data_IF_117883556248
#
_entry.id   IF_117883556248
#
_cell.length_a   1.000
_cell.length_b   1.000
_cell.length_c   1.000
_cell.angle_alpha   90.00
_cell.angle_beta   90.00
_cell.angle_gamma   90.00
#
_symmetry.space_group_name_H-M   'P 1'
#
loop_
_entity.id
_entity.type
_entity.pdbx_description
1 polymer ?
#
# COMPACT_ATOMS: atom_id res chain seq x y z
N UNK A 1 5.36 5.98 9.78
CA UNK A 1 4.95 6.25 8.49
C UNK A 1 3.40 6.65 8.19
N UNK A 2 3.46 6.92 7.07
CA UNK A 2 2.10 7.11 6.70
C UNK A 2 1.80 6.28 5.81
N UNK A 3 0.87 5.18 6.04
CA UNK A 3 -0.23 4.17 5.18
C UNK A 3 -0.78 5.19 4.60
N UNK A 4 -0.75 5.17 3.19
CA UNK A 4 -2.24 6.00 2.20
C UNK A 4 -3.09 4.44 1.34
N UNK A 5 -4.19 4.62 0.67
CA UNK A 5 -5.46 3.63 -0.07
C UNK A 5 -5.77 4.36 -0.99
N UNK A 6 -6.27 3.59 -1.61
CA UNK A 6 -7.77 4.30 -2.49
C UNK A 6 -9.09 3.89 -2.20
N UNK A 7 -9.26 4.04 -0.99
CA UNK A 7 -10.59 3.21 -0.63
C UNK A 7 -10.81 2.14 -1.30
N UNK A 8 -12.36 1.10 -0.99
CA UNK A 8 -12.47 0.23 -1.28
C UNK A 8 -14.69 -0.19 -1.45
N UNK A 9 -14.66 -0.64 -2.01
CA UNK A 9 -16.82 -0.77 -1.60
C UNK A 9 -16.71 -1.98 -0.85
N UNK A 10 -17.57 -1.84 0.32
CA UNK A 10 -18.42 -1.05 0.09
C UNK A 10 -17.92 0.18 1.02
N UNK A 11 -17.38 0.72 1.83
CA UNK A 11 -16.55 1.31 2.84
C UNK A 11 -16.83 2.92 2.45
N UNK A 12 -16.25 3.03 1.11
CA UNK A 12 -15.93 4.48 -0.19
C UNK A 12 -16.75 5.50 0.04
N UNK A 13 -18.28 4.22 -0.64
CA UNK A 13 -19.60 4.91 -0.23
C UNK A 13 -20.54 5.25 0.87
N UNK A 14 -19.90 4.79 1.94
CA UNK A 14 -20.37 4.48 3.34
C UNK A 14 -19.79 5.77 3.88
N UNK A 15 -18.67 6.03 3.23
CA UNK A 15 -17.89 6.92 4.07
C UNK A 15 -18.54 8.65 3.19
N UNK A 16 -19.01 8.31 1.82
CA UNK A 16 -18.88 9.30 0.82
C UNK A 16 -17.88 9.67 -0.41
N UNK A 17 -16.94 9.17 -0.21
CA UNK A 17 -16.07 8.96 -1.54
C UNK A 17 -16.32 8.35 -2.88
N UNK A 18 -16.39 8.83 -4.11
CA UNK A 18 -16.92 8.49 -4.93
C UNK A 18 -15.90 7.73 -6.01
N UNK A 19 -14.89 7.69 -5.61
CA UNK A 19 -13.08 6.87 -5.91
C UNK A 19 -12.77 7.17 -7.83
N UNK A 20 -13.00 8.51 -8.14
CA UNK A 20 -13.28 8.97 -9.14
C UNK A 20 -11.66 8.80 -9.67
N UNK A 21 -10.90 8.23 -10.99
CA UNK A 21 -9.71 8.35 -10.82
C UNK A 21 -8.64 7.95 -9.40
N UNK A 22 -9.11 6.80 -9.20
CA UNK A 22 -8.02 7.30 -7.70
C UNK A 22 -6.44 7.21 -7.70
N UNK A 23 -5.70 6.47 -9.06
CA UNK A 23 -4.53 6.84 -9.39
C UNK A 23 -4.13 8.17 -9.04
N UNK A 24 -4.61 9.02 -9.96
CA UNK A 24 -4.47 10.17 -9.98
C UNK A 24 -4.95 10.64 -8.80
N UNK A 25 -6.16 10.70 -7.71
CA UNK A 25 -5.84 11.02 -6.89
C UNK A 25 -4.79 11.08 -5.50
N UNK A 26 -4.53 9.57 -5.79
CA UNK A 26 -3.58 8.82 -5.15
C UNK A 26 -1.82 9.49 -5.30
N UNK A 27 -1.70 9.87 -6.15
CA UNK A 27 -0.12 10.59 -7.13
C UNK A 27 -0.69 11.92 -6.71
N UNK A 28 -1.63 12.69 -6.34
CA UNK A 28 -1.28 13.97 -6.02
C UNK A 28 -1.06 14.16 -4.56
N UNK A 29 -2.43 13.51 -3.90
CA UNK A 29 -2.37 13.12 -2.44
C UNK A 29 -0.82 13.08 -1.93
N UNK A 30 0.01 12.19 -2.64
CA UNK A 30 1.67 11.42 -2.43
C UNK A 30 2.90 13.13 -2.44
N UNK A 31 2.64 13.25 -3.08
CA UNK A 31 3.32 14.33 -4.06
C UNK A 31 3.16 15.57 -3.18
N UNK A 32 1.81 16.11 -2.81
CA UNK A 32 1.41 17.36 -1.94
C UNK A 32 1.79 17.04 -0.55
N UNK A 33 1.33 15.84 -0.12
CA UNK A 33 1.92 15.23 1.47
C UNK A 33 3.68 15.44 1.60
N UNK A 34 4.72 14.96 0.76
CA UNK A 34 5.95 14.69 0.43
C UNK A 34 6.32 16.17 0.81
N UNK A 35 5.80 17.17 -0.39
CA UNK A 35 6.16 18.85 -0.24
C UNK A 35 6.07 19.68 1.09
N UNK A 36 4.54 19.04 1.97
CA UNK A 36 4.56 19.72 3.04
C UNK A 36 5.42 19.02 4.08
N UNK A 37 6.25 17.93 3.76
CA UNK A 37 6.69 17.54 5.06
C UNK A 37 7.87 18.19 4.78
N UNK A 38 8.36 18.85 3.89
CA UNK A 38 9.72 19.83 3.88
C UNK A 38 9.61 20.94 5.13
N UNK A 39 8.27 21.66 5.44
CA UNK A 39 7.87 22.42 6.45
C UNK A 39 7.83 23.93 5.96
N UNK A 40 8.39 24.00 4.57
CA UNK A 40 8.09 24.96 3.76
C UNK A 40 6.93 25.55 2.89
N UNK A 41 6.72 27.09 2.74
CA UNK A 41 5.43 27.17 2.13
C UNK A 41 5.50 26.86 0.47
N UNK A 42 4.28 25.77 0.57
CA UNK A 42 4.30 24.84 -0.43
C UNK A 42 2.72 25.02 -1.71
N UNK A 43 2.71 25.39 -2.57
CA UNK A 43 1.54 25.49 -3.88
C UNK A 43 1.46 24.17 -4.43
N UNK A 44 0.29 23.46 -4.67
CA UNK A 44 0.16 22.74 -5.51
C UNK A 44 -1.12 22.33 -6.13
N UNK A 45 -0.78 22.67 -7.46
CA UNK A 45 -2.20 22.04 -8.54
C UNK A 45 -2.69 22.02 -9.09
N UNK A 46 -3.37 20.55 -8.35
CA UNK A 46 -3.73 19.25 -8.72
C UNK A 46 -5.57 19.41 -9.34
N UNK A 47 -5.77 18.61 -9.86
CA UNK A 47 -7.53 18.04 -9.68
C UNK A 47 -7.86 17.47 -8.77
N UNK A 48 -7.14 16.75 -7.79
CA UNK A 48 -7.82 16.68 -6.04
C UNK A 48 -7.68 17.60 -5.27
N UNK A 49 -6.11 17.70 -5.64
CA UNK A 49 -5.68 18.17 -3.72
C UNK A 49 -4.93 20.12 -4.57
N UNK A 50 -5.82 21.21 -4.09
CA UNK A 50 -5.26 22.53 -4.50
C UNK A 50 -4.39 22.76 -3.14
N UNK A 51 -3.40 23.44 -3.13
CA UNK A 51 -2.85 24.23 -2.23
C UNK A 51 -1.93 25.56 -2.47
N UNK A 52 -2.68 26.88 -1.97
CA UNK A 52 -1.88 27.67 -2.45
C UNK A 52 -1.50 28.50 -0.81
N UNK A 53 -0.08 28.55 -1.11
CA UNK A 53 1.10 28.98 -0.24
C UNK A 53 0.33 28.23 1.30
N UNK A 54 0.23 27.39 1.47
CA UNK A 54 -0.33 26.32 2.50
C UNK A 54 1.45 25.49 3.32
N UNK A 55 1.32 26.30 4.70
CA UNK A 55 3.06 25.40 5.48
C UNK A 55 2.17 24.45 6.68
N UNK A 56 2.54 23.91 7.09
CA UNK A 56 2.51 22.53 8.30
C UNK A 56 2.80 23.55 8.87
N UNK A 57 1.92 23.93 10.41
CA UNK A 57 1.87 24.49 11.24
C UNK A 57 1.92 23.54 12.60
N UNK A 58 3.05 23.70 13.50
CA UNK A 58 3.61 23.15 14.50
C UNK A 58 3.39 23.87 15.77
N UNK A 59 2.63 23.70 16.90
CA UNK A 59 2.23 24.22 17.66
C UNK A 59 3.00 24.09 18.33
N UNK A 60 3.70 22.68 18.88
CA UNK A 60 4.54 22.60 19.84
C UNK A 60 5.83 21.94 19.43
N UNK A 61 6.79 21.99 20.06
CA UNK A 61 8.61 21.22 18.90
C UNK A 61 8.78 21.82 17.59
N UNK A 62 9.65 20.78 16.81
CA UNK A 62 10.83 21.31 15.78
C UNK A 62 9.81 21.58 14.29
N UNK A 63 10.33 22.85 14.31
CA UNK A 63 9.72 22.99 12.85
C UNK A 63 10.38 22.83 11.30
N UNK A 64 11.44 21.59 11.90
CA UNK A 64 12.72 20.80 11.06
C UNK A 64 11.74 20.30 9.91
N UNK A 65 12.26 19.65 8.16
CA UNK A 65 11.33 18.89 8.27
C UNK A 65 11.61 17.52 8.33
N UNK A 66 10.62 17.14 7.73
CA UNK A 66 10.01 15.52 8.41
C UNK A 66 10.45 14.19 7.26
N UNK A 67 11.20 13.68 7.68
CA UNK A 67 11.36 12.20 6.90
C UNK A 67 10.07 11.17 7.33
N UNK A 68 8.69 11.10 6.90
CA UNK A 68 7.80 10.57 7.22
C UNK A 68 7.73 9.55 5.93
N UNK A 69 8.07 8.06 6.39
CA UNK A 69 8.21 7.47 5.17
C UNK A 69 6.42 6.98 4.80
N UNK A 70 6.33 7.13 3.43
CA UNK A 70 5.24 7.23 2.56
C UNK A 70 4.73 5.42 1.86
N UNK A 71 3.63 4.47 2.39
CA UNK A 71 3.73 3.79 2.24
C UNK A 71 2.36 3.56 1.15
N UNK A 72 2.38 2.32 0.43
CA UNK A 72 1.10 2.49 -0.09
C UNK A 72 0.48 1.12 -0.68
N UNK A 73 -1.19 0.68 0.15
CA UNK A 73 -1.82 -0.14 -0.03
C UNK A 73 -2.67 -0.45 -1.81
N UNK A 74 -1.78 -1.04 -2.17
CA UNK A 74 -2.03 -0.87 -3.15
C UNK A 74 -2.24 -2.18 -4.52
N UNK A 75 -3.55 -2.90 -4.59
CA UNK A 75 -3.84 -4.52 -4.68
C UNK A 75 -3.59 -4.33 -6.74
N UNK A 76 -3.68 -3.47 -7.32
CA UNK A 76 -4.07 -3.56 -8.84
C UNK A 76 -2.79 -2.85 -9.44
N UNK A 77 -2.13 -3.74 -10.90
CA UNK A 77 -0.69 -3.59 -10.99
C UNK A 77 -0.33 -1.86 -11.47
N UNK A 78 -0.93 -0.95 -11.90
CA UNK A 78 -0.78 0.49 -12.15
C UNK A 78 -0.68 1.12 -10.77
N UNK A 79 -1.53 0.92 -9.67
CA UNK A 79 -0.74 1.40 -8.28
C UNK A 79 -0.10 0.80 -7.44
N UNK A 80 0.60 -0.57 -7.72
CA UNK A 80 1.70 -1.22 -7.20
C UNK A 80 2.98 -0.44 -8.50
N UNK A 81 2.79 -0.07 -9.59
CA UNK A 81 4.06 0.65 -10.64
C UNK A 81 3.84 2.47 -9.67
N UNK A 82 2.76 2.85 -9.07
CA UNK A 82 2.55 3.79 -8.81
C UNK A 82 3.45 4.00 -7.52
N UNK A 83 3.24 2.93 -6.62
CA UNK A 83 3.64 2.52 -4.82
C UNK A 83 5.46 2.62 -5.47
N UNK A 84 6.21 2.13 -6.43
CA UNK A 84 7.42 2.13 -6.73
C UNK A 84 7.42 3.19 -7.19
N UNK A 85 7.23 4.06 -7.91
CA UNK A 85 7.66 5.54 -8.63
C UNK A 85 7.92 6.36 -7.27
N UNK A 86 6.94 6.49 -6.32
CA UNK A 86 6.77 7.39 -5.56
C UNK A 86 7.00 7.66 -3.85
N UNK A 87 6.49 6.07 -3.89
CA UNK A 87 6.44 5.72 -2.79
C UNK A 87 7.79 5.05 -2.02
N UNK A 88 8.26 5.29 -0.47
CA UNK A 88 9.13 4.13 0.27
C UNK A 88 8.80 3.23 0.41
N UNK A 89 7.96 2.19 0.46
CA UNK A 89 7.00 1.10 0.19
C UNK A 89 5.36 0.62 -0.08
N UNK A 90 5.16 -0.51 0.13
CA UNK A 90 4.54 -1.00 -0.62
C UNK A 90 3.87 -2.24 0.16
N UNK A 91 2.53 -1.95 0.98
CA UNK A 91 1.83 -3.55 1.29
C UNK A 91 1.24 -4.39 0.70
N UNK A 92 1.96 -5.22 0.30
CA UNK A 92 1.71 -6.31 -0.59
C UNK A 92 0.31 -7.05 0.17
N UNK A 93 -0.31 -7.77 -0.89
CA UNK A 93 -1.82 -8.37 -0.61
C UNK A 93 -1.54 -9.63 0.05
N UNK A 94 -2.65 -10.37 0.98
CA UNK A 94 -2.22 -11.63 1.69
C UNK A 94 -3.28 -12.71 1.01
N UNK A 95 -3.49 -13.79 1.41
CA UNK A 95 -3.52 -14.70 0.58
C UNK A 95 -3.89 -14.90 -0.66
N UNK A 96 -2.65 -14.85 -1.38
CA UNK A 96 -2.45 -14.71 -2.73
C UNK A 96 -1.38 -15.85 -2.53
N UNK A 97 -0.50 -15.79 -4.24
CA UNK A 97 0.05 -16.74 -4.69
C UNK A 97 1.50 -16.32 -4.40
N UNK A 98 2.65 -16.94 -4.26
CA UNK A 98 4.03 -16.72 -4.42
C UNK A 98 3.70 -16.32 -6.06
N UNK A 99 3.27 -16.50 -6.84
CA UNK A 99 3.27 -16.19 -8.38
C UNK A 99 3.08 -14.81 -8.59
N UNK A 100 1.50 -14.52 -7.74
CA UNK A 100 0.85 -12.83 -7.73
C UNK A 100 1.99 -12.04 -7.13
N UNK A 101 2.91 -12.29 -6.15
CA UNK A 101 3.90 -11.92 -5.18
C UNK A 101 4.92 -11.17 -6.28
N UNK A 102 5.51 -12.27 -7.28
CA UNK A 102 6.39 -12.54 -7.97
C UNK A 102 6.10 -11.34 -9.02
N UNK A 103 4.78 -11.07 -9.26
CA UNK A 103 4.34 -10.39 -10.54
C UNK A 103 4.10 -8.90 -10.12
N UNK A 104 3.67 -9.21 -8.90
CA UNK A 104 3.75 -7.68 -7.97
C UNK A 104 4.55 -7.35 -7.78
N UNK A 105 5.78 -7.77 -7.56
CA UNK A 105 7.12 -7.26 -7.15
C UNK A 105 7.50 -6.75 -8.30
N UNK A 106 7.54 -7.28 -9.49
CA UNK A 106 8.16 -6.91 -10.82
C UNK A 106 6.86 -5.47 -11.12
N UNK A 107 5.69 -5.11 -10.73
CA UNK A 107 5.54 -3.88 -11.03
C UNK A 107 5.56 -3.02 -9.95
N UNK A 108 6.53 -2.98 -8.87
CA UNK A 108 6.74 -2.30 -8.19
C UNK A 108 8.33 -2.03 -9.33
N UNK A 109 8.91 -2.59 -9.44
CA UNK A 109 10.21 -2.82 -9.74
C UNK A 109 9.96 -1.77 -11.52
N UNK A 110 9.67 -1.93 -11.89
CA UNK A 110 8.56 -1.61 -13.28
C UNK A 110 8.36 0.52 -12.31
N UNK A 111 7.85 0.20 -11.44
CA UNK A 111 7.50 1.89 -11.13
C UNK A 111 8.71 2.58 -10.57
N UNK A 112 9.88 1.67 -9.63
CA UNK A 112 11.26 2.57 -9.17
C UNK A 112 11.48 2.63 -10.65
N UNK A 113 11.86 1.87 -11.81
CA UNK A 113 12.76 2.12 -12.51
C UNK A 113 12.39 3.69 -13.15
N UNK A 114 10.90 3.83 -13.36
CA UNK A 114 11.03 5.38 -14.20
C UNK A 114 11.16 6.53 -13.31
N UNK A 115 11.72 6.73 -12.31
CA UNK A 115 11.90 7.56 -10.93
C UNK A 115 13.41 7.42 -10.67
N UNK A 116 13.95 6.50 -11.58
CA UNK A 116 15.79 6.32 -11.44
C UNK A 116 15.89 5.34 -10.24
N UNK A 117 15.11 4.63 -9.41
CA UNK A 117 15.08 4.07 -8.33
C UNK A 117 14.90 2.59 -8.49
N UNK A 118 16.29 2.21 -7.47
CA UNK A 118 16.32 0.83 -7.37
C UNK A 118 15.21 -0.10 -6.65
N UNK A 119 14.41 -0.77 -6.80
CA UNK A 119 13.06 -1.75 -6.23
C UNK A 119 14.11 -2.01 -4.87
N UNK A 120 15.39 -1.89 -4.74
CA UNK A 120 15.83 -2.49 -3.30
C UNK A 120 15.77 -1.38 -2.24
N UNK A 121 15.57 -0.40 -2.79
CA UNK A 121 15.05 1.04 -2.09
C UNK A 121 13.64 1.49 -1.65
N UNK A 122 12.73 0.44 -1.91
CA UNK A 122 10.77 0.59 -1.73
C UNK A 122 10.98 -0.86 -0.55
N UNK A 123 10.80 -0.42 0.44
CA UNK A 123 10.01 -1.42 1.52
C UNK A 123 8.69 -2.76 0.80
N UNK A 124 8.60 -3.16 1.12
CA UNK A 124 7.82 -4.59 1.13
C UNK A 124 6.98 -5.56 1.79
N UNK A 125 6.12 -4.65 2.80
CA UNK A 125 5.96 -6.04 3.63
C UNK A 125 4.65 -5.99 3.03
N UNK A 126 4.59 -7.77 3.62
CA UNK A 126 3.39 -8.75 3.48
C UNK A 126 2.52 -8.73 4.41
N UNK A 127 1.38 -8.94 4.36
CA UNK A 127 0.19 -9.19 5.72
C UNK A 127 0.27 -10.35 5.50
N UNK A 128 0.88 -11.66 6.42
CA UNK A 128 1.01 -12.89 7.01
C UNK A 128 -0.47 -13.36 7.82
N UNK A 129 -1.82 -14.35 7.37
CA UNK A 129 -2.25 -14.84 7.94
C UNK A 129 -1.57 -16.04 8.81
N UNK A 130 -1.40 -15.64 9.86
CA UNK A 130 -0.76 -17.15 10.98
C UNK A 130 -1.76 -18.00 11.70
N UNK A 131 -1.78 -19.21 11.79
CA UNK A 131 -2.03 -19.92 12.94
C UNK A 131 -1.46 -21.08 12.97
N UNK A 132 -1.12 -20.92 14.03
CA UNK A 132 -0.32 -21.42 15.01
C UNK A 132 -0.55 -22.84 16.28
N UNK A 133 0.01 -23.84 16.44
CA UNK A 133 -0.43 -25.06 17.95
C UNK A 133 0.92 -25.63 17.77
N UNK A 134 1.25 -25.97 19.15
CA UNK A 134 2.10 -26.98 19.39
C UNK A 134 1.74 -28.36 19.55
N UNK A 135 0.52 -27.98 19.69
CA UNK A 135 -0.14 -29.48 20.37
C UNK A 135 -1.32 -29.92 19.02
N UNK A 136 -1.54 -29.15 18.13
CA UNK A 136 -2.17 -29.87 16.84
C UNK A 136 -1.90 -29.57 15.63
N UNK A 137 -0.82 -29.02 15.03
CA UNK A 137 -0.42 -28.54 13.68
C UNK A 137 -1.52 -28.89 12.61
N UNK A 138 -1.92 -29.72 12.41
CA UNK A 138 -3.27 -30.21 11.35
C UNK A 138 -4.39 -29.36 12.14
N UNK A 139 -4.82 -29.26 12.75
CA UNK A 139 -5.76 -27.60 13.47
C UNK A 139 -5.58 -26.68 13.20
N UNK A 140 -4.67 -25.88 13.15
CA UNK A 140 -3.80 -24.96 13.13
C UNK A 140 -3.79 -24.54 11.12
N UNK A 141 -3.83 -25.76 10.90
CA UNK A 141 -3.77 -25.91 9.33
C UNK A 141 -4.93 -25.43 8.77
N UNK A 142 -6.36 -26.11 9.05
CA UNK A 142 -7.42 -25.95 9.40
C UNK A 142 -8.02 -24.44 9.53
N UNK A 143 -7.44 -24.19 10.79
CA UNK A 143 -8.08 -22.78 10.78
C UNK A 143 -7.69 -21.76 10.30
N UNK A 144 -6.08 -21.88 9.70
CA UNK A 144 -5.69 -20.45 8.63
C UNK A 144 -6.33 -21.24 7.09
N UNK A 145 -6.68 -22.29 7.36
CA UNK A 145 -7.62 -22.05 5.70
C UNK A 145 -9.14 -21.59 5.70
N UNK A 146 -9.66 -21.20 6.75
CA UNK A 146 -10.71 -20.36 7.23
C UNK A 146 -10.64 -19.42 6.58
N UNK A 147 -9.56 -18.36 6.66
CA UNK A 147 -9.08 -17.37 6.26
C UNK A 147 -9.31 -16.74 4.56
N UNK A 148 -9.44 -17.89 4.02
CA UNK A 148 -9.74 -17.70 2.63
C UNK A 148 -10.98 -18.38 2.55
N UNK A 149 -11.84 -18.00 3.03
CA UNK A 149 -13.43 -18.24 3.20
C UNK A 149 -13.89 -16.65 3.17
N UNK A 150 -13.45 -15.81 4.20
CA UNK A 150 -13.81 -14.57 4.43
C UNK A 150 -13.82 -13.69 3.62
N UNK A 151 -12.91 -13.48 2.52
CA UNK A 151 -12.65 -12.68 1.18
C UNK A 151 -13.47 -13.57 -0.02
N UNK A 152 -15.05 -13.15 -0.06
CA UNK A 152 -15.62 -13.69 -1.18
C UNK A 152 -15.26 -12.26 -2.16
N UNK A 153 -14.18 -12.43 -3.41
CA UNK A 153 -14.34 -11.88 -4.31
C UNK A 153 -13.23 -11.96 -4.88
N UNK A 154 -12.37 -12.42 -4.27
CA UNK A 154 -11.13 -12.29 -5.33
C UNK A 154 -11.06 -13.62 -6.31
N UNK A 155 -11.33 -13.78 -7.39
CA UNK A 155 -11.15 -14.84 -7.98
C UNK A 155 -10.35 -16.14 -7.64
N UNK A 156 -10.63 -17.18 -7.42
CA UNK A 156 -10.59 -18.65 -6.79
C UNK A 156 -9.52 -18.35 -8.01
N UNK A 157 -8.11 -18.55 -7.39
CA UNK A 157 -6.37 -19.00 -7.35
C UNK A 157 -6.52 -20.13 -6.84
N UNK A 158 -6.63 -21.71 -7.42
CA UNK A 158 -6.35 -22.65 -6.77
C UNK A 158 -5.20 -22.99 -6.44
N UNK A 159 -5.08 -23.44 -4.69
CA UNK A 159 -3.89 -22.89 -3.51
C UNK A 159 -3.48 -24.17 -3.58
N UNK A 160 -2.54 -25.19 -3.46
CA UNK A 160 -1.80 -26.37 -3.23
C UNK A 160 -1.05 -25.58 -1.65
N UNK A 161 -1.72 -26.80 -1.35
CA UNK A 161 -1.13 -26.80 -0.01
C UNK A 161 0.51 -26.87 0.36
N UNK A 162 1.20 -25.73 1.13
CA UNK A 162 2.64 -25.67 1.33
C UNK A 162 2.76 -26.19 2.72
N UNK A 163 3.26 -27.21 2.75
CA UNK A 163 3.43 -27.54 3.97
C UNK A 163 4.99 -27.05 4.29
N UNK A 164 5.49 -25.89 5.07
CA UNK A 164 6.08 -25.66 6.18
C UNK A 164 7.17 -27.18 6.34
N UNK A 165 8.17 -27.60 5.82
CA UNK A 165 9.06 -28.30 6.14
C UNK A 165 10.19 -27.76 7.06
N UNK A 166 10.61 -28.60 8.14
CA UNK A 166 11.53 -27.38 8.90
C UNK A 166 13.13 -27.01 8.30
#
# INVERSE_FOLDING_TARGET
>A
MLGLGAWWEPIASRVGEDRRRPLKALRENIEAIRSLFTMEEVSYEGEFVNLDRVRLDVAYGDRGPRDIPIYLGAPGPKALELAGELCDGVVLNYVVTPDYIRQAVGRVAEGASRSGRNIDEIDRPELLVCSLSDEDPDEAVRTGKVARRLLPGHRTAHYGSQRCRP
#
